data_IF_602853532834
#
_entry.id   IF_602853532834
#
_cell.length_a   1.000
_cell.length_b   1.000
_cell.length_c   1.000
_cell.angle_alpha   90.00
_cell.angle_beta   90.00
_cell.angle_gamma   90.00
#
_symmetry.space_group_name_H-M   'P 1'
#
loop_
_entity.id
_entity.type
_entity.pdbx_description
1 polymer ?
#
# COMPACT_ATOMS: atom_id res chain seq x y z
N UNK A 1 7.94 -26.62 -4.54
CA UNK A 1 7.45 -26.02 -5.96
C UNK A 1 6.22 -24.86 -5.23
N UNK A 2 6.39 -23.50 -5.16
CA UNK A 2 5.57 -22.57 -4.91
C UNK A 2 5.33 -21.86 -6.40
N UNK A 3 4.20 -22.39 -6.70
CA UNK A 3 3.19 -21.86 -7.78
C UNK A 3 2.53 -20.70 -7.55
N UNK A 4 3.33 -19.62 -7.39
CA UNK A 4 2.58 -18.11 -6.98
C UNK A 4 2.14 -17.91 -8.44
N UNK A 5 0.68 -18.06 -8.86
CA UNK A 5 0.43 -17.21 -9.96
C UNK A 5 0.75 -15.89 -9.44
N UNK A 6 1.27 -15.46 -11.10
CA UNK A 6 1.49 -13.84 -10.46
C UNK A 6 0.71 -12.71 -10.23
N UNK A 7 0.90 -12.13 -9.60
CA UNK A 7 -0.27 -11.10 -8.91
C UNK A 7 -0.50 -10.20 -10.26
N UNK A 8 -1.99 -9.91 -9.74
CA UNK A 8 -2.60 -8.88 -10.88
C UNK A 8 -1.59 -7.83 -10.78
N UNK A 9 -1.73 -6.91 -11.57
CA UNK A 9 -0.89 -5.39 -11.44
C UNK A 9 -1.85 -4.58 -12.04
N UNK A 10 -3.47 -4.59 -12.26
CA UNK A 10 -4.31 -4.16 -12.96
C UNK A 10 -5.31 -3.88 -11.55
N UNK A 11 -5.47 -2.96 -10.74
CA UNK A 11 -6.52 -3.15 -9.64
C UNK A 11 -8.37 -3.67 -10.64
N UNK A 12 -9.15 -4.02 -9.98
CA UNK A 12 -10.13 -4.41 -9.91
C UNK A 12 -11.43 -2.96 -10.79
N UNK A 13 -12.31 -3.04 -10.89
CA UNK A 13 -13.65 -2.40 -10.87
C UNK A 13 -14.63 -2.00 -9.76
N UNK A 14 -14.63 -3.13 -9.15
CA UNK A 14 -15.77 -3.26 -8.12
C UNK A 14 -15.76 -4.26 -7.22
N UNK A 15 -16.02 -4.63 -6.14
CA UNK A 15 -16.19 -5.45 -5.02
C UNK A 15 -16.06 -6.95 -5.31
N UNK A 16 -16.49 -7.30 -6.43
CA UNK A 16 -16.58 -9.03 -6.68
C UNK A 16 -15.47 -9.11 -7.65
N UNK A 17 -14.51 -8.21 -8.03
CA UNK A 17 -13.55 -8.40 -8.53
C UNK A 17 -11.86 -8.46 -7.75
N UNK A 18 -12.18 -8.56 -6.25
CA UNK A 18 -11.32 -8.74 -5.87
C UNK A 18 -11.75 -10.10 -4.64
N UNK A 19 -11.76 -10.94 -5.01
CA UNK A 19 -11.70 -12.42 -4.06
C UNK A 19 -10.74 -13.02 -3.38
N UNK A 20 -10.85 -13.63 -2.07
CA UNK A 20 -10.33 -13.60 -1.03
C UNK A 20 -9.07 -14.80 -1.49
N UNK A 21 -8.06 -14.30 -1.27
CA UNK A 21 -6.77 -15.20 -1.46
C UNK A 21 -5.77 -14.32 -2.80
N UNK A 22 -7.26 -13.54 -3.44
CA UNK A 22 -6.58 -12.76 -4.76
C UNK A 22 -5.44 -11.53 -4.38
N UNK A 23 -4.03 -11.65 -5.40
CA UNK A 23 -2.98 -11.13 -5.20
C UNK A 23 -2.63 -9.95 -5.90
N UNK A 24 -2.42 -8.82 -5.45
CA UNK A 24 -2.28 -8.11 -6.19
C UNK A 24 -0.54 -7.10 -5.97
N UNK A 25 -0.27 -6.90 -7.27
CA UNK A 25 1.14 -6.00 -7.22
C UNK A 25 1.53 -5.04 -7.74
N UNK A 26 2.67 -4.41 -7.35
CA UNK A 26 2.79 -3.09 -8.10
C UNK A 26 4.18 -2.86 -8.06
N UNK A 27 4.93 -1.42 -9.07
CA UNK A 27 6.32 -0.71 -8.90
C UNK A 27 6.93 -1.78 -9.82
N UNK A 28 8.40 -1.80 -9.33
CA UNK A 28 9.18 -0.75 -8.24
C UNK A 28 9.06 0.57 -8.73
N UNK A 29 8.98 1.29 -7.31
CA UNK A 29 9.14 2.48 -7.26
C UNK A 29 10.39 2.79 -6.57
N UNK A 30 11.06 3.93 -7.01
CA UNK A 30 12.37 4.73 -5.69
C UNK A 30 12.10 5.60 -4.97
N UNK A 31 12.80 5.56 -3.84
CA UNK A 31 12.96 6.86 -3.11
C UNK A 31 14.00 7.39 -3.22
N UNK A 32 14.03 8.47 -3.92
CA UNK A 32 15.11 9.16 -4.17
C UNK A 32 15.40 9.84 -2.95
N UNK A 33 16.75 10.07 -2.74
CA UNK A 33 17.42 11.67 -1.69
C UNK A 33 16.58 12.49 -1.46
N UNK A 34 16.40 13.45 -2.23
CA UNK A 34 15.64 14.37 -2.49
C UNK A 34 14.34 14.32 -2.00
N UNK A 35 13.40 13.08 -2.95
CA UNK A 35 12.18 13.14 -2.58
C UNK A 35 12.28 12.45 -0.45
N UNK A 36 12.63 12.00 -0.13
CA UNK A 36 12.97 11.97 1.13
C UNK A 36 13.17 13.13 2.10
N UNK A 37 14.17 13.76 2.13
CA UNK A 37 14.55 15.21 2.27
C UNK A 37 13.48 16.06 2.50
N UNK A 38 12.95 16.03 1.10
CA UNK A 38 11.68 17.11 0.93
C UNK A 38 10.03 16.70 1.53
N UNK A 39 10.06 15.41 1.78
CA UNK A 39 8.82 14.78 2.34
C UNK A 39 9.18 15.42 4.27
N UNK A 40 10.47 15.08 4.38
CA UNK A 40 10.13 14.86 5.86
C UNK A 40 11.08 16.76 6.15
N UNK A 41 11.44 17.41 5.40
CA UNK A 41 11.28 18.89 5.92
C UNK A 41 10.19 19.64 6.09
N UNK A 42 9.09 18.90 5.49
CA UNK A 42 7.69 18.96 5.14
C UNK A 42 6.99 18.93 6.54
N UNK A 43 7.08 17.29 6.40
CA UNK A 43 6.30 16.96 7.44
C UNK A 43 6.64 16.07 8.42
N UNK A 44 8.04 16.07 8.78
CA UNK A 44 8.62 14.92 9.68
C UNK A 44 10.32 15.62 10.00
N UNK A 45 10.55 16.61 10.30
CA UNK A 45 11.28 17.60 10.27
C UNK A 45 12.00 16.71 11.51
N UNK A 46 12.39 15.29 11.76
CA UNK A 46 13.53 14.82 12.62
C UNK A 46 14.98 14.15 11.82
N UNK A 47 16.02 14.75 13.07
CA UNK A 47 17.27 14.89 12.37
C UNK A 47 17.66 13.58 11.50
N UNK A 48 17.22 12.10 11.99
CA UNK A 48 17.22 11.38 10.82
C UNK A 48 17.23 10.89 9.53
N UNK A 49 15.77 12.30 9.62
CA UNK A 49 15.17 12.05 7.81
C UNK A 49 15.66 13.46 7.44
N UNK A 50 16.40 14.70 7.69
CA UNK A 50 16.74 15.69 7.35
C UNK A 50 18.03 15.92 6.95
N UNK A 51 18.92 15.44 7.97
CA UNK A 51 20.44 16.16 8.04
C UNK A 51 21.42 14.68 8.46
N UNK A 52 21.91 14.21 7.21
CA UNK A 52 22.71 13.10 7.29
C UNK A 52 23.95 13.37 7.74
N UNK A 53 24.61 13.77 8.55
CA UNK A 53 25.38 14.33 9.48
C UNK A 53 24.84 13.66 10.93
N UNK A 54 23.62 13.85 11.67
CA UNK A 54 23.15 13.15 12.21
C UNK A 54 22.69 12.42 12.06
N UNK A 55 21.96 11.98 10.94
CA UNK A 55 21.46 10.64 10.48
C UNK A 55 22.70 9.48 10.61
N UNK A 56 24.21 9.64 10.32
CA UNK A 56 25.18 8.73 10.39
C UNK A 56 25.70 8.68 11.97
N UNK A 57 25.65 9.71 12.78
CA UNK A 57 25.76 9.28 14.16
C UNK A 57 24.24 8.52 15.13
N UNK A 58 23.88 8.73 14.29
CA UNK A 58 22.11 8.19 15.15
C UNK A 58 22.33 6.38 14.58
N UNK A 59 21.30 5.85 15.41
CA UNK A 59 21.28 4.35 15.69
C UNK A 59 20.99 3.34 14.11
N UNK A 60 20.60 4.12 13.05
CA UNK A 60 20.55 3.68 11.91
C UNK A 60 21.66 3.97 10.85
N UNK A 61 22.55 5.00 11.50
CA UNK A 61 24.09 5.37 10.30
C UNK A 61 23.83 5.21 9.18
N UNK A 62 22.82 6.25 9.26
CA UNK A 62 22.55 6.87 7.59
C UNK A 62 21.39 7.53 7.34
N UNK A 63 20.71 8.45 6.74
CA UNK A 63 19.77 9.04 5.98
C UNK A 63 18.68 7.79 5.95
N UNK A 64 17.18 7.78 6.41
CA UNK A 64 16.38 7.08 6.28
C UNK A 64 15.35 7.75 5.77
N UNK A 65 14.29 7.18 5.26
CA UNK A 65 12.85 8.00 5.21
C UNK A 65 11.83 7.73 6.14
N UNK A 66 11.07 9.09 6.40
CA UNK A 66 10.47 9.09 7.24
C UNK A 66 9.21 7.90 7.04
N UNK A 67 8.50 7.34 7.95
CA UNK A 67 7.27 6.25 8.27
C UNK A 67 6.53 6.63 7.58
N UNK A 68 6.11 8.07 7.24
CA UNK A 68 4.75 8.37 6.50
C UNK A 68 5.24 8.98 4.89
N UNK A 69 6.84 9.06 4.43
CA UNK A 69 6.89 9.29 3.55
C UNK A 69 7.04 7.44 2.75
N UNK A 70 7.18 6.54 3.38
CA UNK A 70 6.58 5.10 3.02
C UNK A 70 5.48 4.76 2.45
N UNK A 71 4.57 5.01 3.64
CA UNK A 71 3.27 4.97 3.57
C UNK A 71 2.94 6.08 2.45
N UNK A 72 3.06 6.88 1.98
CA UNK A 72 2.70 7.11 1.16
C UNK A 72 2.88 7.07 -0.52
N UNK A 73 4.20 6.16 -0.66
CA UNK A 73 5.22 5.97 -1.67
C UNK A 73 4.06 4.40 -2.11
N UNK A 74 3.86 3.78 -1.02
CA UNK A 74 2.58 2.59 -1.19
C UNK A 74 1.83 3.30 -1.65
N UNK A 75 0.72 4.42 -0.74
CA UNK A 75 -0.23 4.63 -1.23
C UNK A 75 -0.62 4.90 -2.97
N UNK A 76 0.22 5.77 -3.53
CA UNK A 76 0.93 5.72 -4.74
C UNK A 76 0.60 4.55 -5.56
N UNK A 77 1.33 3.72 -5.28
CA UNK A 77 1.07 2.20 -5.30
C UNK A 77 -0.49 1.27 -5.27
N UNK A 78 -0.54 1.88 -4.54
CA UNK A 78 -2.04 0.83 -4.05
C UNK A 78 -3.22 1.57 -4.92
N UNK A 79 -3.00 2.85 -5.10
CA UNK A 79 -3.72 3.61 -6.01
C UNK A 79 -4.00 3.71 -7.64
N UNK A 80 -3.11 2.90 -8.27
CA UNK A 80 -2.63 2.15 -9.64
C UNK A 80 -2.99 0.83 -9.38
N UNK A 81 -2.76 0.32 -8.30
CA UNK A 81 -2.26 -1.44 -8.74
C UNK A 81 -3.70 -2.09 -7.95
N UNK A 82 -4.04 -1.36 -7.23
CA UNK A 82 -5.24 -2.36 -6.09
C UNK A 82 -6.33 -1.56 -6.09
N UNK A 83 -6.44 -0.13 -5.65
CA UNK A 83 -7.94 0.92 -5.56
C UNK A 83 -9.00 0.84 -6.54
N UNK A 84 -10.09 0.08 -6.43
CA UNK A 84 -11.03 0.22 -7.45
C UNK A 84 -11.53 1.23 -8.08
N UNK A 85 -11.54 1.18 -9.34
CA UNK A 85 -11.95 2.34 -10.02
C UNK A 85 -13.32 1.88 -11.27
N UNK A 86 -14.17 2.51 -11.07
CA UNK A 86 -14.71 3.44 -10.11
C UNK A 86 -15.25 3.26 -9.17
N UNK A 87 -15.77 2.13 -8.70
CA UNK A 87 -15.76 1.17 -6.87
C UNK A 87 -15.19 1.45 -6.12
N UNK A 88 -14.28 2.98 -5.72
CA UNK A 88 -13.66 3.64 -4.73
C UNK A 88 -14.57 3.76 -3.64
N UNK A 89 -14.68 3.53 -2.53
CA UNK A 89 -14.92 4.45 -1.34
C UNK A 89 -14.19 4.86 -0.38
N UNK A 90 -14.13 5.87 0.23
CA UNK A 90 -13.79 6.61 1.31
C UNK A 90 -13.34 4.98 2.04
N UNK A 91 -12.22 4.72 2.71
CA UNK A 91 -11.40 3.97 3.85
C UNK A 91 -11.76 3.92 4.95
N UNK A 92 -12.60 3.67 5.91
CA UNK A 92 -12.93 4.25 7.33
C UNK A 92 -11.27 3.79 8.02
N UNK A 93 -10.03 3.50 7.78
CA UNK A 93 -9.01 3.37 8.54
C UNK A 93 -8.52 2.04 7.96
N UNK A 94 -7.22 1.92 8.54
CA UNK A 94 -6.28 0.33 8.83
C UNK A 94 -5.55 0.70 9.99
N UNK A 95 -5.79 -0.98 10.01
CA UNK A 95 -4.73 -1.76 11.44
C UNK A 95 -3.42 -2.05 10.92
N UNK A 96 -2.80 -2.58 12.35
CA UNK A 96 -1.79 -3.52 12.24
C UNK A 96 -0.37 -2.69 11.72
N UNK A 97 -0.73 -1.17 11.49
CA UNK A 97 0.74 -0.53 10.55
C UNK A 97 1.92 -0.49 11.62
N UNK A 98 2.70 -1.25 10.75
CA UNK A 98 4.21 -1.62 11.43
C UNK A 98 5.03 -1.01 9.79
N UNK A 99 6.24 -0.40 10.38
CA UNK A 99 7.29 0.09 9.91
C UNK A 99 8.40 -0.94 10.14
N UNK A 100 8.97 -2.00 9.17
CA UNK A 100 9.82 -3.01 9.89
C UNK A 100 10.84 -3.24 9.85
N UNK A 101 11.27 -2.07 8.70
CA UNK A 101 12.48 -1.90 8.32
C UNK A 101 13.01 -0.28 7.87
N UNK A 102 13.94 0.46 8.47
CA UNK A 102 13.72 1.50 7.52
C UNK A 102 13.92 1.57 5.82
N UNK A 103 13.46 2.30 5.23
CA UNK A 103 14.22 2.54 4.01
C UNK A 103 14.91 3.49 3.62
N UNK A 104 15.80 3.31 2.23
CA UNK A 104 16.78 4.28 2.33
C UNK A 104 16.82 4.94 1.41
N UNK A 105 17.82 5.80 0.87
CA UNK A 105 17.61 6.55 -0.08
C UNK A 105 18.54 5.43 -1.25
N UNK A 106 17.59 5.26 -2.01
CA UNK A 106 18.06 4.26 -3.71
C UNK A 106 16.79 2.70 -3.41
N UNK A 107 16.45 2.55 -2.36
CA UNK A 107 15.94 1.53 -2.14
C UNK A 107 14.92 1.47 -3.42
N UNK A 108 14.14 0.52 -3.70
CA UNK A 108 13.60 -0.04 -5.26
C UNK A 108 12.36 -0.82 -4.25
N UNK A 109 10.92 -0.26 -4.12
CA UNK A 109 9.90 -0.82 -3.51
C UNK A 109 8.74 -1.34 -4.26
N UNK A 110 8.68 -2.52 -3.86
CA UNK A 110 7.59 -3.15 -4.19
C UNK A 110 5.68 -3.02 -3.54
N UNK A 111 4.92 -2.89 -4.35
CA UNK A 111 3.87 -3.88 -3.89
C UNK A 111 3.56 -5.21 -3.85
N UNK A 112 2.42 -5.49 -2.61
CA UNK A 112 2.12 -6.64 -2.24
C UNK A 112 0.71 -6.76 -1.39
N UNK A 113 -0.47 -6.88 -2.18
CA UNK A 113 -1.16 -6.95 -1.98
C UNK A 113 -2.07 -8.12 -1.53
N UNK A 114 -2.77 -8.88 -0.52
CA UNK A 114 -3.50 -10.07 -0.45
C UNK A 114 -4.60 -9.93 0.05
N UNK A 115 -5.83 -10.01 -0.42
CA UNK A 115 -7.10 -10.03 -0.10
C UNK A 115 -6.93 -11.51 0.91
N UNK A 116 -7.61 -10.69 2.02
CA UNK A 116 -8.02 -11.68 3.27
C UNK A 116 -9.23 -11.96 3.65
N UNK A 117 -10.13 -11.03 3.44
CA UNK A 117 -11.48 -11.04 3.68
C UNK A 117 -11.92 -10.21 2.65
N UNK A 118 -13.37 -10.90 2.46
CA UNK A 118 -14.53 -9.83 1.38
C UNK A 118 -15.51 -10.27 1.67
N UNK A 119 -16.59 -9.35 1.92
CA UNK A 119 -18.19 -9.72 2.37
C UNK A 119 -18.84 -8.43 1.88
N UNK A 120 -20.21 -8.62 1.62
CA UNK A 120 -20.87 -7.69 1.49
C UNK A 120 -21.17 -6.43 2.99
N UNK A 121 -21.45 -5.43 3.10
CA UNK A 121 -22.31 -4.81 4.12
C UNK A 121 -23.40 -5.56 4.54
N UNK A 122 -23.54 -5.61 5.91
CA UNK A 122 -25.00 -5.72 6.62
C UNK A 122 -25.97 -4.89 6.50
N UNK A 123 -25.32 -3.88 6.60
CA UNK A 123 -26.76 -2.28 6.58
C UNK A 123 -26.42 -1.67 5.16
N UNK A 124 -25.28 -2.11 4.05
CA UNK A 124 -25.34 -1.63 2.85
C UNK A 124 -25.40 -2.58 1.55
N UNK A 125 -26.00 -2.95 1.21
CA UNK A 125 -26.28 -4.27 0.66
C UNK A 125 -25.56 -4.57 -1.05
N UNK A 126 -25.20 -2.55 -1.32
CA UNK A 126 -25.20 -2.27 -2.45
C UNK A 126 -23.02 -2.24 -2.23
N UNK A 127 -22.57 -2.54 -1.04
CA UNK A 127 -21.26 -2.00 -0.56
C UNK A 127 -20.50 -3.53 -0.22
N UNK A 128 -19.41 -3.68 -0.58
CA UNK A 128 -18.80 -5.15 -0.13
C UNK A 128 -17.35 -4.37 0.75
N UNK A 129 -17.45 -5.27 1.55
CA UNK A 129 -15.86 -4.75 2.93
C UNK A 129 -14.82 -5.82 2.46
N UNK A 130 -14.16 -5.55 2.16
CA UNK A 130 -12.70 -6.36 1.80
C UNK A 130 -11.52 -5.76 2.95
N UNK A 131 -10.79 -6.72 3.64
CA UNK A 131 -9.65 -6.31 4.33
C UNK A 131 -8.60 -7.33 3.50
N UNK A 132 -7.11 -6.54 3.90
CA UNK A 132 -6.08 -7.03 3.03
C UNK A 132 -5.12 -6.72 3.80
N UNK A 133 -4.39 -8.00 3.72
CA UNK A 133 -2.38 -7.34 3.55
C UNK A 133 -1.87 -6.63 3.06
N UNK A 134 -1.24 -5.84 3.26
CA UNK A 134 -0.69 -5.05 2.49
C UNK A 134 0.70 -4.72 2.87
N UNK A 135 2.01 -5.15 1.78
CA UNK A 135 3.09 -5.20 1.93
C UNK A 135 4.09 -4.59 1.46
N UNK A 136 4.90 -3.84 1.56
CA UNK A 136 6.17 -2.96 0.88
C UNK A 136 7.27 -4.21 1.11
N UNK A 137 8.14 -4.04 0.10
CA UNK A 137 9.01 -5.25 -0.27
C UNK A 137 10.39 -4.66 -0.89
N UNK A 138 11.53 -4.37 -0.45
CA UNK A 138 12.73 -3.80 -1.10
C UNK A 138 13.29 -4.63 -2.29
N UNK A 139 14.51 -4.11 -2.80
CA UNK A 139 15.08 -4.77 -3.46
C UNK A 139 15.56 -6.24 -3.21
N UNK A 140 15.57 -6.43 -1.95
CA UNK A 140 16.19 -7.90 -1.45
C UNK A 140 15.14 -8.61 -1.09
N UNK A 141 13.69 -8.14 -1.57
CA UNK A 141 12.43 -8.90 -1.01
C UNK A 141 12.08 -8.81 0.30
N UNK A 142 12.96 -8.21 1.06
CA UNK A 142 12.27 -7.93 2.98
C UNK A 142 11.37 -7.05 2.58
N UNK A 143 10.67 -7.33 4.02
CA UNK A 143 9.13 -6.38 4.02
C UNK A 143 9.41 -5.11 5.02
N UNK A 144 9.48 -3.94 4.45
CA UNK A 144 9.71 -2.71 4.90
C UNK A 144 8.97 -2.01 5.52
N UNK A 145 7.84 -2.48 5.29
CA UNK A 145 6.40 -1.91 5.97
C UNK A 145 5.24 -3.01 5.67
N UNK A 146 4.13 -3.01 6.74
CA UNK A 146 2.73 -3.95 6.42
C UNK A 146 1.67 -3.09 7.21
N UNK A 147 0.62 -3.27 6.50
CA UNK A 147 -0.81 -2.87 7.12
C UNK A 147 -1.78 -3.53 6.59
N UNK A 148 -2.99 -3.62 7.44
CA UNK A 148 -4.16 -3.96 6.79
C UNK A 148 -5.32 -3.20 6.91
N UNK A 149 -5.57 -2.73 5.52
CA UNK A 149 -6.62 -1.98 5.74
C UNK A 149 -8.01 -2.63 5.37
N UNK A 150 -9.20 -1.69 5.81
CA UNK A 150 -10.40 -1.64 5.63
C UNK A 150 -10.94 -1.02 3.86
N UNK A 151 -11.29 -1.57 2.97
CA UNK A 151 -11.25 -1.38 1.80
C UNK A 151 -12.72 -1.43 1.67
N UNK A 152 -14.13 0.04 1.43
CA UNK A 152 -14.95 -0.03 1.20
C UNK A 152 -15.21 -0.05 -0.55
N UNK A 153 -16.25 -1.25 -1.19
CA UNK A 153 -15.91 -0.78 -2.48
C UNK A 153 -17.74 -1.17 -2.92
N UNK A 154 -17.67 -0.32 -4.08
CA UNK A 154 -19.11 -0.36 -4.44
C UNK A 154 -19.74 -1.96 -5.25
N UNK A 155 -20.49 -2.59 -5.27
CA UNK A 155 -20.96 -3.71 -5.59
C UNK A 155 -20.69 -3.28 -7.14
N UNK A 156 -21.07 -4.18 -8.25
CA UNK A 156 -21.02 -4.33 -9.44
C UNK A 156 -22.91 -3.68 -9.57
N UNK A 157 -23.05 -2.43 -10.42
CA UNK A 157 -24.46 -2.68 -11.13
C UNK A 157 -24.97 -3.73 -11.08
N UNK A 158 -26.20 -4.03 -10.88
CA UNK A 158 -27.15 -5.30 -11.44
C UNK A 158 -26.80 -4.88 -13.03
N UNK A 159 -26.96 -5.79 -14.17
CA UNK A 159 -26.60 -5.18 -15.91
C UNK A 159 -28.64 -4.81 -15.94
N UNK A 160 -28.46 -3.29 -16.47
CA UNK A 160 -30.20 -3.03 -16.63
C UNK A 160 -30.45 -4.13 -17.45
N UNK A 161 -31.40 -4.72 -16.95
CA UNK A 161 -32.58 -5.79 -18.20
C UNK A 161 -32.87 -5.51 -19.11
N UNK A 162 -32.36 -6.05 -20.31
CA UNK A 162 -33.24 -5.57 -21.55
C UNK A 162 -34.72 -6.08 -21.19
N UNK A 163 -35.60 -4.79 -21.40
CA UNK A 163 -36.98 -4.46 -21.06
C UNK A 163 -37.28 -4.68 -22.66
#
# INVERSE_FOLDING_TARGET
MNDASPGRTTPGQYFEDYPVGAVYTGGPITGSEQDILDFARRYDPQPMHVDKTSAEAGPFAGLIASGWHTGSLMMQMLARHFVPHPGNLPSPGLDELRWVRPVRPGDMLRLRVTVETARRSRSKPDIGVVTSLVELLNQDGAVVLSLKPVSLMRCRPAAEGEG
#
